data_IF_395866425559
#
_entry.id   IF_395866425559
#
_cell.length_a   1.000
_cell.length_b   1.000
_cell.length_c   1.000
_cell.angle_alpha   90.00
_cell.angle_beta   90.00
_cell.angle_gamma   90.00
#
_symmetry.space_group_name_H-M   'P 1'
#
loop_
_entity.id
_entity.type
_entity.pdbx_description
1 polymer ?
#
# COMPACT_ATOMS: atom_id res chain seq x y z
N UNK A 1 1.59 15.25 10.23
CA UNK A 1 1.67 15.54 8.56
C UNK A 1 0.15 16.08 8.69
N UNK A 2 0.47 17.29 8.19
CA UNK A 2 -0.78 18.23 8.31
C UNK A 2 -2.06 17.94 7.27
N UNK A 3 -1.66 16.99 6.30
CA UNK A 3 -2.77 17.28 4.77
C UNK A 3 -2.26 16.00 4.29
N UNK A 4 -2.77 14.73 5.40
CA UNK A 4 -3.06 13.16 4.83
C UNK A 4 -4.23 12.72 4.34
N UNK A 5 -4.16 12.18 2.70
CA UNK A 5 -5.34 11.99 2.34
C UNK A 5 -6.27 10.64 2.73
N UNK A 6 -5.27 9.34 3.14
CA UNK A 6 -5.76 8.27 3.56
C UNK A 6 -6.09 8.82 4.99
N UNK A 7 -7.03 8.33 5.81
CA UNK A 7 -6.83 7.90 7.49
C UNK A 7 -6.47 7.20 8.10
N UNK A 8 -5.34 7.40 8.98
CA UNK A 8 -4.25 6.83 9.30
C UNK A 8 -5.34 6.67 10.89
N UNK A 9 -5.55 5.39 11.14
CA UNK A 9 -5.89 4.97 12.46
C UNK A 9 -5.38 4.02 13.13
N UNK A 10 -5.89 3.22 14.13
CA UNK A 10 -5.09 2.05 14.76
C UNK A 10 -5.37 0.30 14.11
N UNK A 11 -6.44 0.36 13.09
CA UNK A 11 -6.62 -0.75 12.49
C UNK A 11 -6.20 0.16 11.06
N UNK A 12 -5.16 0.95 10.78
CA UNK A 12 -4.15 0.58 9.54
C UNK A 12 -3.33 -0.11 9.44
N UNK A 13 -3.49 -0.95 7.80
CA UNK A 13 -2.59 -2.41 8.18
C UNK A 13 -1.10 -1.79 8.05
N UNK A 14 -0.74 -0.80 7.51
CA UNK A 14 0.62 -0.78 7.43
C UNK A 14 1.11 0.75 7.73
N UNK A 15 1.61 1.66 8.62
CA UNK A 15 1.52 2.90 8.78
C UNK A 15 2.92 3.47 8.04
N UNK A 16 3.82 2.81 8.10
CA UNK A 16 5.52 3.13 7.95
C UNK A 16 6.19 1.51 6.90
N UNK A 17 5.65 1.99 6.06
CA UNK A 17 6.52 1.18 4.86
C UNK A 17 7.19 2.06 4.05
N UNK A 18 8.56 1.78 3.59
CA UNK A 18 9.81 2.49 2.68
C UNK A 18 8.92 2.18 0.77
N UNK A 19 7.76 3.60 0.61
CA UNK A 19 7.52 3.57 -0.35
C UNK A 19 8.02 4.28 -1.61
N UNK A 20 7.90 4.38 -2.94
CA UNK A 20 8.06 4.75 -3.93
C UNK A 20 6.87 4.99 -5.12
N UNK A 21 6.81 5.99 -5.62
CA UNK A 21 6.38 6.60 -6.47
C UNK A 21 7.18 6.76 -8.01
N UNK A 22 7.02 5.66 -8.95
CA UNK A 22 7.80 6.37 -10.29
C UNK A 22 6.89 6.99 -11.65
N UNK A 23 7.47 7.89 -11.99
CA UNK A 23 7.20 8.93 -13.03
C UNK A 23 8.19 8.50 -14.26
N UNK A 24 7.42 8.87 -15.63
CA UNK A 24 8.23 8.92 -16.81
C UNK A 24 9.45 9.44 -16.33
N UNK A 25 9.76 11.01 -16.03
CA UNK A 25 11.40 11.11 -15.88
C UNK A 25 11.78 11.47 -14.40
N UNK A 26 10.86 10.99 -13.13
CA UNK A 26 11.08 10.90 -11.70
C UNK A 26 11.45 9.56 -11.55
N UNK A 27 11.73 9.28 -10.30
CA UNK A 27 11.21 8.85 -9.21
C UNK A 27 11.68 9.34 -7.57
N UNK A 28 10.77 9.08 -6.83
CA UNK A 28 10.41 9.53 -5.20
C UNK A 28 10.58 8.41 -4.49
N UNK A 29 11.19 8.98 -3.59
CA UNK A 29 11.02 7.75 -2.07
C UNK A 29 10.64 8.46 -0.89
N UNK A 30 9.87 7.88 -0.61
CA UNK A 30 9.25 8.96 0.91
C UNK A 30 8.73 7.05 2.06
N UNK A 31 8.54 7.80 3.33
CA UNK A 31 7.56 6.99 3.71
C UNK A 31 5.60 6.72 3.84
N UNK A 32 5.41 5.59 3.60
CA UNK A 32 4.22 5.16 3.04
C UNK A 32 3.26 4.63 3.87
N UNK A 33 1.83 4.80 3.79
CA UNK A 33 1.16 4.32 4.86
C UNK A 33 0.47 3.38 3.47
N UNK A 34 -0.04 1.95 3.78
CA UNK A 34 -0.73 0.81 3.31
C UNK A 34 -1.87 0.89 3.56
N UNK A 35 -2.89 0.43 3.31
CA UNK A 35 -4.26 0.17 4.13
C UNK A 35 -5.26 -0.33 3.49
N UNK A 36 -5.76 -1.52 4.28
CA UNK A 36 -6.25 -2.82 3.32
C UNK A 36 -8.02 -2.69 4.38
N UNK A 37 -9.16 -2.20 3.95
CA UNK A 37 -10.35 -2.24 4.19
C UNK A 37 -11.57 -2.50 4.04
N UNK A 38 -12.34 -2.89 4.59
CA UNK A 38 -13.56 -3.35 3.85
C UNK A 38 -15.25 -2.77 4.51
N UNK A 39 -16.53 -2.39 3.61
CA UNK A 39 -17.58 -1.56 4.67
C UNK A 39 -17.71 -2.06 5.72
N UNK A 40 -18.42 -1.49 7.05
CA UNK A 40 -18.51 -1.94 7.97
C UNK A 40 -19.07 -2.82 8.27
N UNK A 41 -20.69 -2.13 7.33
CA UNK A 41 -22.41 -2.98 7.71
C UNK A 41 -21.86 -3.26 5.62
N UNK A 42 -22.67 -4.23 5.62
CA UNK A 42 -23.10 -5.03 4.26
C UNK A 42 -21.87 -5.26 3.38
N UNK A 43 -20.53 -5.71 3.35
CA UNK A 43 -19.56 -5.50 2.92
C UNK A 43 -19.64 -6.08 1.63
N UNK A 44 -19.31 -5.73 0.51
CA UNK A 44 -19.42 -6.14 -1.06
C UNK A 44 -17.96 -5.78 -1.65
N UNK A 45 -17.00 -5.13 -0.97
CA UNK A 45 -15.48 -4.76 -1.57
C UNK A 45 -14.46 -4.73 -0.44
N UNK A 46 -12.98 -5.08 -1.23
CA UNK A 46 -12.06 -4.51 -0.61
C UNK A 46 -11.49 -3.43 -0.88
N UNK A 47 -10.77 -2.39 -0.48
CA UNK A 47 -10.11 -1.27 -0.62
C UNK A 47 -8.71 -1.39 -0.35
N UNK A 48 -8.22 -1.00 -0.91
CA UNK A 48 -6.23 -1.44 -1.05
C UNK A 48 -5.83 0.36 -1.38
N UNK A 49 -5.65 1.02 -0.48
CA UNK A 49 -4.97 2.05 -0.32
C UNK A 49 -4.11 2.36 -0.08
N UNK A 50 -2.90 3.40 -0.53
CA UNK A 50 -1.06 3.95 -0.43
C UNK A 50 -1.36 5.10 -0.45
N UNK A 51 -0.39 5.31 0.43
CA UNK A 51 -0.59 7.12 0.52
C UNK A 51 1.16 7.69 0.63
N UNK A 52 1.68 8.01 -0.23
CA UNK A 52 3.11 8.38 0.41
C UNK A 52 3.17 9.94 1.34
N UNK A 53 4.17 10.01 1.82
CA UNK A 53 3.98 11.29 2.61
C UNK A 53 4.83 12.03 2.26
N UNK A 54 3.83 13.37 1.43
CA UNK A 54 4.46 14.19 0.91
C UNK A 54 5.51 15.38 0.88
N UNK A 55 5.89 15.18 2.63
CA UNK A 55 6.66 15.99 3.21
C UNK A 55 8.31 15.94 2.49
N UNK A 56 8.67 16.44 1.47
CA UNK A 56 9.88 16.31 0.70
C UNK A 56 9.59 15.71 -0.40
N UNK A 57 8.36 15.38 -1.35
CA UNK A 57 8.29 15.27 -2.67
C UNK A 57 8.58 16.06 -3.39
N UNK A 58 9.12 16.42 -3.99
CA UNK A 58 9.39 17.50 -5.07
C UNK A 58 8.74 17.40 -6.98
N UNK A 59 8.59 16.53 -7.23
CA UNK A 59 7.92 16.28 -8.90
C UNK A 59 6.10 15.73 -8.28
N UNK A 60 6.22 15.15 -7.78
CA UNK A 60 4.93 14.40 -7.18
C UNK A 60 4.07 15.14 -5.81
N UNK A 61 2.89 15.90 -6.27
CA UNK A 61 2.18 16.23 -5.52
C UNK A 61 1.30 15.29 -4.63
N UNK A 62 0.43 15.89 -3.40
CA UNK A 62 0.29 15.32 -2.34
C UNK A 62 -0.80 13.96 -3.04
N UNK A 63 -0.91 12.73 -2.57
CA UNK A 63 -1.56 12.00 -3.63
C UNK A 63 -1.75 10.66 -2.90
N UNK A 64 -3.04 9.71 -3.32
CA UNK A 64 -3.09 8.23 -2.76
C UNK A 64 -3.76 7.85 -4.12
N UNK A 65 -3.56 6.66 -3.83
CA UNK A 65 -3.72 5.30 -5.17
C UNK A 65 -4.99 4.62 -4.30
N UNK A 66 -5.86 4.16 -4.75
CA UNK A 66 -6.31 3.24 -4.25
C UNK A 66 -7.08 2.19 -5.50
N UNK A 67 -7.59 0.69 -4.82
CA UNK A 67 -7.92 0.23 -5.58
C UNK A 67 -9.34 -0.75 -4.86
N UNK A 68 -9.99 -0.74 -5.78
CA UNK A 68 -11.51 -1.61 -5.22
C UNK A 68 -11.69 -3.28 -6.03
N UNK A 69 -11.33 -4.11 -4.72
CA UNK A 69 -11.40 -5.66 -5.11
C UNK A 69 -12.41 -5.99 -4.97
N UNK A 70 -13.17 -7.17 -5.40
CA UNK A 70 -13.93 -8.23 -5.25
C UNK A 70 -12.93 -9.06 -4.05
N UNK A 71 -14.02 -9.55 -3.07
CA UNK A 71 -13.26 -10.78 -2.23
C UNK A 71 -12.63 -11.93 -3.29
N UNK A 72 -12.74 -11.90 -4.34
CA UNK A 72 -12.28 -13.26 -4.81
C UNK A 72 -10.60 -12.85 -5.35
N UNK A 73 -10.70 -11.33 -6.09
CA UNK A 73 -9.43 -10.77 -6.25
C UNK A 73 -8.82 -10.56 -5.23
N UNK A 74 -9.12 -9.77 -3.81
CA UNK A 74 -8.06 -9.78 -2.73
C UNK A 74 -7.72 -10.85 -2.46
N UNK A 75 -8.31 -12.14 -2.55
CA UNK A 75 -7.46 -13.43 -2.10
C UNK A 75 -6.57 -14.19 -3.00
N UNK A 76 -6.82 -13.33 -4.40
CA UNK A 76 -5.72 -14.01 -5.22
C UNK A 76 -4.56 -12.89 -5.36
N UNK A 77 -4.76 -11.69 -4.44
CA UNK A 77 -3.69 -10.98 -4.45
C UNK A 77 -3.26 -11.48 -3.33
N UNK A 78 -3.60 -11.90 -2.55
CA UNK A 78 -2.56 -12.36 -0.31
C UNK A 78 -2.21 -14.03 -1.28
N UNK A 79 -2.53 -14.02 -2.41
CA UNK A 79 -2.00 -15.59 -2.58
C UNK A 79 -0.42 -15.28 -3.45
N UNK A 80 -0.31 -14.27 -4.44
CA UNK A 80 0.60 -13.82 -4.53
C UNK A 80 1.62 -13.12 -3.90
N UNK A 81 1.09 -12.26 -2.91
CA UNK A 81 1.88 -11.85 -2.13
C UNK A 81 2.52 -12.74 -1.11
N UNK A 82 1.87 -14.15 -0.91
CA UNK A 82 2.25 -15.18 -0.15
C UNK A 82 3.61 -16.32 -0.68
N UNK A 83 3.18 -16.19 -2.13
CA UNK A 83 4.48 -17.05 -3.13
C UNK A 83 5.42 -16.13 -3.32
N UNK A 84 5.74 -14.47 -3.24
CA UNK A 84 6.63 -13.82 -3.71
C UNK A 84 7.33 -13.79 -2.48
N UNK A 85 6.99 -13.42 -1.09
CA UNK A 85 7.46 -13.80 0.04
C UNK A 85 7.93 -15.17 0.62
N UNK A 86 7.66 -16.37 0.12
CA UNK A 86 8.29 -17.26 0.21
C UNK A 86 9.24 -17.46 -0.63
N UNK A 87 9.47 -17.00 -2.17
CA UNK A 87 10.90 -16.77 -2.88
C UNK A 87 11.91 -16.01 -2.58
N UNK A 88 11.50 -14.73 -1.47
CA UNK A 88 12.63 -14.22 -0.68
C UNK A 88 13.22 -14.88 0.31
N UNK A 89 11.91 -15.40 1.13
CA UNK A 89 12.39 -16.36 2.12
C UNK A 89 13.92 -17.52 1.59
N UNK A 90 13.06 -18.10 0.88
CA UNK A 90 14.15 -19.22 0.19
C UNK A 90 15.30 -18.56 -0.41
N UNK A 91 15.29 -17.33 -0.42
CA UNK A 91 16.44 -16.75 -1.44
C UNK A 91 17.19 -16.50 -0.48
N UNK A 92 16.74 -15.79 1.07
CA UNK A 92 17.67 -15.57 1.77
C UNK A 92 17.94 -16.68 2.70
N UNK A 93 17.71 -17.52 2.44
CA UNK A 93 17.44 -18.91 3.93
C UNK A 93 18.68 -20.31 3.13
N UNK A 94 19.65 -19.64 2.32
CA UNK A 94 20.31 -20.90 1.57
C UNK A 94 22.06 -20.60 2.03
N UNK A 95 21.38 -20.00 3.49
CA UNK A 95 23.04 -20.08 4.50
C UNK A 95 22.89 -21.10 5.94
#
# INVERSE_FOLDING_TARGET
MPDRLIRVNAYTTFDLLDGFARGHDFEEEAVAVLNVTAPREDPDHVTLELELDNTGLTELPAHAEGVTLSAAEARELAGELEKYAARVEAAQGDE
#
